data_IF_917386119097
#
_entry.id   IF_917386119097
#
_cell.length_a   1.000
_cell.length_b   1.000
_cell.length_c   1.000
_cell.angle_alpha   90.00
_cell.angle_beta   90.00
_cell.angle_gamma   90.00
#
_symmetry.space_group_name_H-M   'P 1'
#
loop_
_entity.id
_entity.type
_entity.pdbx_description
1 polymer ?
#
# COMPACT_ATOMS: atom_id res chain seq x y z
N UNK A 1 -1.43 -14.68 -0.24
CA UNK A 1 -1.09 -13.43 -1.49
C UNK A 1 -0.66 -12.27 -1.26
N UNK A 2 0.45 -11.75 -1.97
CA UNK A 2 1.28 -10.70 -1.93
C UNK A 2 0.53 -9.33 -1.84
N UNK A 3 1.14 -8.34 -0.98
CA UNK A 3 0.29 -7.19 -0.45
C UNK A 3 0.57 -6.47 -2.41
N UNK A 4 1.23 -6.39 -2.83
CA UNK A 4 2.00 -6.48 -3.99
C UNK A 4 0.19 -6.51 -5.26
N UNK A 5 -0.27 -7.65 -4.83
CA UNK A 5 -1.48 -7.83 -5.97
C UNK A 5 -2.85 -7.88 -5.28
N UNK A 6 -2.54 -7.30 -4.18
CA UNK A 6 -4.18 -6.35 -3.38
C UNK A 6 -4.74 -5.69 -4.16
N UNK A 7 -6.41 -5.45 -4.37
CA UNK A 7 -7.10 -4.63 -5.34
C UNK A 7 -7.32 -3.79 -4.25
N UNK A 8 -7.94 -2.69 -4.90
CA UNK A 8 -8.34 -1.40 -4.23
C UNK A 8 -9.38 -2.01 -2.94
N UNK A 9 -9.98 -2.48 -3.57
CA UNK A 9 -11.22 -3.15 -2.40
C UNK A 9 -10.62 -3.72 -0.87
N UNK A 10 -9.65 -4.41 -1.36
CA UNK A 10 -8.62 -5.33 0.13
C UNK A 10 -8.52 -4.07 0.73
N UNK A 11 -7.78 -3.20 0.26
CA UNK A 11 -7.17 -1.81 0.57
C UNK A 11 -8.11 -1.48 1.50
N UNK A 12 -9.48 -1.15 0.71
CA UNK A 12 -10.46 -0.60 2.07
C UNK A 12 -10.69 -0.76 2.95
N UNK A 13 -10.80 -2.17 3.10
CA UNK A 13 -10.96 -3.22 3.95
C UNK A 13 -10.16 -3.21 5.13
N UNK A 14 -9.04 -3.33 5.09
CA UNK A 14 -8.20 -3.29 6.05
C UNK A 14 -8.11 -1.86 7.04
N UNK A 15 -7.97 -1.76 8.18
CA UNK A 15 -8.01 -0.62 9.31
C UNK A 15 -6.66 0.65 8.96
N UNK A 16 -6.85 1.33 9.46
CA UNK A 16 -6.37 2.66 9.17
C UNK A 16 -4.81 2.04 9.92
N UNK A 17 -4.51 1.31 11.19
CA UNK A 17 -3.52 0.78 11.56
C UNK A 17 -2.80 -0.11 10.35
N UNK A 18 -3.68 -0.95 10.27
CA UNK A 18 -3.41 -1.90 8.90
C UNK A 18 -2.62 -1.55 7.58
N UNK A 19 -3.09 -0.63 7.31
CA UNK A 19 -2.53 0.64 6.20
C UNK A 19 -1.59 0.84 6.54
N UNK A 20 -1.22 1.63 7.72
CA UNK A 20 -0.21 2.29 7.87
C UNK A 20 1.00 1.20 7.61
N UNK A 21 0.75 -0.16 8.49
CA UNK A 21 1.79 -0.82 8.44
C UNK A 21 2.00 -1.61 7.57
N UNK A 22 1.33 -1.54 6.49
CA UNK A 22 1.91 -1.83 5.13
C UNK A 22 2.64 -0.99 4.45
N UNK A 23 2.83 0.45 4.88
CA UNK A 23 3.47 1.42 4.29
C UNK A 23 4.60 1.33 4.61
N UNK A 24 4.49 0.71 6.41
CA UNK A 24 5.94 0.68 6.79
C UNK A 24 7.09 -0.40 6.18
N UNK A 25 6.29 -1.80 5.86
CA UNK A 25 7.10 -2.26 5.49
C UNK A 25 7.30 -2.56 3.76
N UNK A 26 6.39 -1.54 3.19
CA UNK A 26 7.02 -1.35 1.47
C UNK A 26 8.32 -0.55 1.79
N UNK A 27 8.48 0.86 2.37
CA UNK A 27 9.68 1.32 3.00
C UNK A 27 10.49 1.04 3.70
N UNK A 28 10.68 -0.21 4.16
CA UNK A 28 11.36 -1.08 4.73
C UNK A 28 12.27 -2.17 3.34
N UNK A 29 11.68 -2.24 2.28
CA UNK A 29 11.85 -3.18 1.34
C UNK A 29 12.70 -2.88 0.48
N UNK A 30 13.54 -3.23 0.02
CA UNK A 30 14.76 -2.88 -0.84
C UNK A 30 14.21 -4.11 -1.97
N UNK A 31 13.78 -2.84 -3.09
CA UNK A 31 13.58 -3.06 -4.45
C UNK A 31 14.73 -4.27 -4.96
N UNK A 32 14.41 -5.51 -5.16
CA UNK A 32 15.09 -6.26 -6.00
C UNK A 32 15.83 -6.44 -7.50
N UNK A 33 14.64 -5.00 -7.89
CA UNK A 33 14.59 -4.85 -9.31
C UNK A 33 13.66 -3.29 -9.75
N UNK A 34 13.94 -2.70 -10.45
CA UNK A 34 13.25 -1.79 -11.13
C UNK A 34 11.41 -2.01 -11.13
N UNK A 35 11.19 -3.22 -12.24
CA UNK A 35 9.67 -3.64 -11.78
C UNK A 35 9.26 -3.84 -10.29
N UNK A 36 10.13 -4.14 -9.59
CA UNK A 36 9.60 -4.23 -8.20
C UNK A 36 9.26 -2.97 -7.19
N UNK A 37 9.92 -2.12 -7.99
CA UNK A 37 10.40 -0.90 -6.85
C UNK A 37 9.08 0.05 -7.67
N UNK A 38 8.76 -0.20 -9.21
CA UNK A 38 7.94 0.16 -9.73
C UNK A 38 6.61 0.49 -8.83
N UNK A 39 6.28 -1.31 -8.87
CA UNK A 39 4.90 -1.80 -8.16
C UNK A 39 4.56 -1.38 -7.23
N UNK A 40 6.03 -1.32 -5.67
CA UNK A 40 6.00 -1.04 -4.88
C UNK A 40 5.72 0.76 -4.49
N UNK A 41 6.29 1.35 -5.25
CA UNK A 41 5.61 2.88 -5.39
C UNK A 41 4.10 3.07 -5.64
N UNK A 42 3.85 2.17 -6.16
CA UNK A 42 2.12 2.13 -6.93
C UNK A 42 1.21 2.07 -5.56
N UNK A 43 1.70 0.98 -5.19
CA UNK A 43 1.10 0.06 -4.03
C UNK A 43 0.58 1.01 -2.74
N UNK A 44 2.10 1.66 -2.45
CA UNK A 44 2.40 3.10 -1.04
C UNK A 44 1.55 4.14 -1.94
N UNK A 45 1.15 4.17 -3.12
CA UNK A 45 0.40 5.79 -3.65
C UNK A 45 -1.22 5.34 -3.28
N UNK A 46 -1.23 3.71 -3.38
CA UNK A 46 -2.82 3.91 -3.33
C UNK A 46 -2.99 3.95 -2.22
N UNK A 47 -2.36 2.60 -1.02
CA UNK A 47 -2.71 2.66 0.42
C UNK A 47 -2.86 4.64 0.63
N UNK A 48 -2.24 5.36 0.62
CA UNK A 48 -2.24 6.58 1.03
C UNK A 48 -3.48 7.33 0.62
N UNK A 49 -3.72 7.11 -0.70
CA UNK A 49 -5.35 7.32 -0.95
C UNK A 49 -6.05 6.86 -0.49
N UNK A 50 -6.32 5.65 -0.15
CA UNK A 50 -7.11 5.20 0.81
C UNK A 50 -7.13 5.86 1.97
N UNK A 51 -6.08 6.04 2.83
CA UNK A 51 -6.02 6.72 4.00
C UNK A 51 -6.72 7.64 3.92
N UNK A 52 -6.26 8.95 2.82
CA UNK A 52 -7.01 10.25 2.60
C UNK A 52 -8.52 10.25 2.48
N UNK A 53 -8.60 9.39 1.89
CA UNK A 53 -10.00 9.39 1.43
C UNK A 53 -10.98 9.02 2.74
N UNK A 54 -10.56 8.25 3.53
CA UNK A 54 -11.02 7.71 5.13
C UNK A 54 -11.28 9.15 5.79
N UNK A 55 -9.93 10.13 6.08
CA UNK A 55 -9.96 11.46 6.59
C UNK A 55 -10.96 12.12 6.35
N UNK A 56 -10.88 12.24 4.88
CA UNK A 56 -11.93 13.33 4.25
C UNK A 56 -13.86 12.73 4.35
N UNK A 57 -13.50 11.61 4.13
CA UNK A 57 -15.39 10.89 4.79
C UNK A 57 -15.75 11.32 6.15
#
# INVERSE_FOLDING_TARGET
MTPLTMKNEDLRKLSKAELQQLLTDIDGTKPTSIHNGYLLGRLAYRIQAVMLQRELA
#
